data_IF_562524285781
#
_entry.id   IF_562524285781
#
_cell.length_a   1.000
_cell.length_b   1.000
_cell.length_c   1.000
_cell.angle_alpha   90.00
_cell.angle_beta   90.00
_cell.angle_gamma   90.00
#
_symmetry.space_group_name_H-M   'P 1'
#
loop_
_entity.id
_entity.type
_entity.pdbx_description
1 polymer ?
#
# COMPACT_ATOMS: atom_id res chain seq x y z
N UNK A 1 -1.93 -19.15 -2.74
CA UNK A 1 -1.67 -17.86 -2.06
C UNK A 1 -2.45 -16.94 -3.22
N UNK A 2 -2.88 -15.89 -2.63
CA UNK A 2 -3.14 -14.62 -3.00
C UNK A 2 -1.94 -14.05 -2.80
N UNK A 3 -0.98 -13.33 -4.18
CA UNK A 3 -0.22 -12.26 -3.91
C UNK A 3 -0.76 -10.80 -3.56
N UNK A 4 -0.40 -9.59 -3.01
CA UNK A 4 -0.17 -8.34 -3.01
C UNK A 4 0.50 -7.63 -3.79
N UNK A 5 0.27 -6.50 -4.10
CA UNK A 5 1.02 -5.39 -4.79
C UNK A 5 0.24 -3.68 -4.22
N UNK A 6 1.16 -3.08 -4.58
CA UNK A 6 0.70 -1.52 -3.92
C UNK A 6 0.76 -0.67 -5.64
N UNK A 7 0.49 0.20 -5.56
CA UNK A 7 0.84 1.67 -6.39
C UNK A 7 0.18 3.00 -5.63
N UNK A 8 0.95 4.13 -5.98
CA UNK A 8 1.38 5.45 -5.64
C UNK A 8 -0.36 6.34 -6.34
N UNK A 9 -0.85 6.62 -5.61
CA UNK A 9 -1.99 7.51 -6.02
C UNK A 9 -1.16 9.18 -6.87
N UNK A 10 -0.36 9.11 -5.99
CA UNK A 10 0.75 10.32 -5.94
C UNK A 10 1.76 10.22 -5.33
N UNK A 11 2.85 8.74 -5.95
CA UNK A 11 4.10 8.41 -5.95
C UNK A 11 5.14 9.56 -5.74
N UNK A 12 5.74 10.10 -5.07
CA UNK A 12 6.70 10.96 -5.31
C UNK A 12 7.45 10.73 -6.53
N UNK A 13 7.17 11.78 -7.57
CA UNK A 13 8.08 11.41 -8.80
C UNK A 13 7.89 12.91 -10.09
N UNK A 14 8.64 13.46 -10.83
CA UNK A 14 8.73 14.54 -11.15
C UNK A 14 7.46 15.53 -11.89
N UNK A 15 6.11 14.95 -11.45
CA UNK A 15 4.83 15.30 -11.40
C UNK A 15 4.00 15.58 -10.34
N UNK A 16 4.83 15.06 -9.32
CA UNK A 16 3.79 15.25 -7.79
C UNK A 16 3.69 17.10 -7.83
N UNK A 17 2.38 17.30 -7.64
CA UNK A 17 1.75 18.11 -7.58
C UNK A 17 2.74 19.04 -6.02
N UNK A 18 3.17 20.44 -6.90
CA UNK A 18 4.10 21.53 -5.43
C UNK A 18 2.67 21.72 -4.23
N UNK A 19 3.00 21.23 -3.69
CA UNK A 19 2.24 21.81 -2.32
C UNK A 19 1.45 20.60 -1.21
N UNK A 20 1.32 19.47 -1.81
CA UNK A 20 0.59 18.14 -0.65
C UNK A 20 1.89 17.81 0.16
N UNK A 21 1.64 17.94 1.53
CA UNK A 21 2.24 17.45 2.65
C UNK A 21 2.56 16.15 2.28
N UNK A 22 1.28 15.40 1.75
CA UNK A 22 1.58 13.70 1.96
C UNK A 22 1.09 12.78 0.64
N UNK A 23 1.46 11.66 0.57
CA UNK A 23 1.28 10.73 -0.27
C UNK A 23 0.51 9.18 -0.04
N UNK A 24 -0.15 8.72 -0.76
CA UNK A 24 -0.75 7.34 -0.33
C UNK A 24 -0.26 6.47 -1.48
N UNK A 25 -0.10 5.39 -1.12
CA UNK A 25 -0.26 4.09 -1.68
C UNK A 25 -1.30 2.54 -1.53
N UNK A 26 -1.82 2.75 -2.58
CA UNK A 26 -3.02 1.40 -2.72
C UNK A 26 -2.30 0.09 -2.63
N UNK A 27 -2.47 -0.86 -1.55
CA UNK A 27 -2.43 -2.14 -2.10
C UNK A 27 -3.79 -2.98 -2.40
N UNK A 28 -3.43 -3.81 -3.18
CA UNK A 28 -4.64 -4.28 -3.70
C UNK A 28 -4.01 -6.13 -4.27
N UNK A 29 -5.12 -6.73 -4.55
CA UNK A 29 -4.81 -8.00 -4.63
C UNK A 29 -4.39 -7.99 -6.08
N UNK A 30 -3.22 -8.97 -6.66
CA UNK A 30 -2.55 -9.56 -8.00
C UNK A 30 -3.51 -10.71 -8.61
N UNK A 31 -3.77 -10.66 -9.61
CA UNK A 31 -4.90 -11.46 -10.17
C UNK A 31 -4.12 -12.02 -11.36
N UNK A 32 -3.68 -13.24 -11.91
CA UNK A 32 -3.53 -13.66 -13.51
C UNK A 32 -4.69 -12.52 -14.11
N UNK A 33 -4.30 -11.76 -15.47
CA UNK A 33 -5.09 -11.92 -16.42
C UNK A 33 -5.95 -13.50 -17.01
N UNK A 34 -6.84 -12.85 -17.37
CA UNK A 34 -7.49 -14.29 -18.38
C UNK A 34 -7.35 -14.77 -19.74
N UNK A 35 -6.74 -13.81 -20.24
CA UNK A 35 -5.31 -14.49 -21.17
C UNK A 35 -3.82 -15.18 -20.79
N UNK A 36 -3.92 -15.65 -19.79
CA UNK A 36 -2.69 -16.37 -18.77
C UNK A 36 -1.46 -15.48 -18.72
N UNK A 37 -1.63 -14.03 -19.89
CA UNK A 37 -0.56 -13.73 -19.83
C UNK A 37 -0.27 -11.89 -19.21
N UNK A 38 0.94 -12.55 -18.17
CA UNK A 38 0.71 -10.88 -16.95
C UNK A 38 -0.29 -10.80 -16.26
N UNK A 39 -0.29 -9.93 -14.82
CA UNK A 39 -1.14 -10.08 -14.08
C UNK A 39 -2.10 -8.35 -14.25
N UNK A 40 -2.71 -8.62 -13.16
CA UNK A 40 -3.95 -7.30 -13.52
C UNK A 40 -4.22 -7.24 -11.74
N UNK A 41 -4.82 -6.33 -11.28
CA UNK A 41 -5.44 -5.84 -10.20
C UNK A 41 -6.96 -6.74 -9.98
N UNK A 42 -6.90 -7.41 -9.09
CA UNK A 42 -7.74 -8.41 -8.58
C UNK A 42 -9.04 -7.45 -8.33
N UNK A 43 -8.99 -6.41 -7.69
CA UNK A 43 -10.15 -5.99 -7.25
C UNK A 43 -9.80 -4.11 -6.48
N UNK A 44 -10.47 -3.92 -5.38
CA UNK A 44 -10.19 -2.62 -5.10
C UNK A 44 -8.87 -2.65 -4.01
N UNK A 45 -8.61 -1.72 -3.27
CA UNK A 45 -7.70 -1.23 -2.47
C UNK A 45 -8.37 -2.04 -1.00
N UNK A 46 -7.43 -3.30 -0.80
CA UNK A 46 -7.47 -3.99 -0.09
C UNK A 46 -7.60 -2.54 1.64
N UNK A 47 -5.70 -2.66 1.49
CA UNK A 47 -5.23 -1.65 2.37
C UNK A 47 -4.66 0.07 1.58
N UNK A 48 -4.71 0.93 2.54
CA UNK A 48 -4.63 2.35 2.04
C UNK A 48 -3.49 2.88 3.01
N UNK A 49 -2.14 2.89 2.51
CA UNK A 49 -1.03 3.62 3.46
C UNK A 49 -0.80 4.83 3.17
N UNK A 50 -0.72 5.73 3.90
CA UNK A 50 -0.66 6.84 3.97
C UNK A 50 0.71 7.83 4.88
N UNK A 51 1.72 8.48 4.19
CA UNK A 51 2.91 9.41 4.92
C UNK A 51 2.82 10.17 4.36
N UNK A 52 4.36 10.90 4.82
CA UNK A 52 4.59 12.50 4.38
C UNK A 52 5.29 12.20 2.88
N UNK A 53 5.17 13.26 2.84
CA UNK A 53 5.78 13.30 1.13
C UNK A 53 7.82 13.18 1.17
N UNK A 54 8.05 14.20 1.89
CA UNK A 54 9.47 14.31 2.62
C UNK A 54 10.09 12.98 2.85
N UNK A 55 9.06 11.96 3.49
CA UNK A 55 9.81 10.46 3.99
C UNK A 55 9.22 9.57 3.12
N UNK A 56 9.22 9.10 2.16
CA UNK A 56 8.42 8.41 1.32
C UNK A 56 8.99 6.64 1.60
N UNK A 57 9.89 6.74 1.77
CA UNK A 57 10.55 5.29 2.42
C UNK A 57 9.94 4.61 3.32
N UNK A 58 9.42 5.78 4.27
CA UNK A 58 8.19 4.45 5.74
C UNK A 58 7.07 4.20 5.15
N UNK A 59 6.78 5.42 4.27
CA UNK A 59 5.08 4.46 3.83
C UNK A 59 5.45 3.47 2.98
N UNK A 60 6.32 3.29 1.78
CA UNK A 60 6.97 1.59 1.29
C UNK A 60 7.46 0.60 2.11
N UNK A 61 8.34 1.13 2.85
CA UNK A 61 8.53 -0.27 4.51
C UNK A 61 7.09 -0.65 5.19
N UNK A 62 6.02 0.36 5.15
CA UNK A 62 5.18 -0.08 5.62
C UNK A 62 4.01 -0.90 4.82
N UNK A 63 4.02 -0.28 3.58
CA UNK A 63 3.14 -1.27 2.86
C UNK A 63 3.45 -2.64 2.47
N UNK A 64 4.91 -3.08 2.55
CA UNK A 64 5.53 -3.96 2.04
C UNK A 64 5.53 -5.07 3.53
N UNK A 65 5.15 -4.69 4.52
CA UNK A 65 4.97 -5.33 5.92
C UNK A 65 3.60 -5.88 5.79
N UNK A 66 2.53 -5.14 5.20
CA UNK A 66 1.19 -5.25 4.84
C UNK A 66 0.93 -6.27 4.17
N UNK A 67 1.49 -5.73 2.71
CA UNK A 67 1.71 -7.20 1.52
C UNK A 67 2.04 -8.52 2.23
N UNK A 68 3.14 -8.59 3.05
CA UNK A 68 3.41 -9.64 3.90
C UNK A 68 2.49 -10.31 4.66
N UNK A 69 1.89 -9.78 5.44
CA UNK A 69 0.96 -10.24 6.53
C UNK A 69 -0.23 -10.26 5.14
N UNK A 70 -0.65 -9.87 4.05
CA UNK A 70 -1.44 -10.04 3.33
C UNK A 70 -1.85 -11.59 2.16
N UNK A 71 -0.30 -11.59 2.41
CA UNK A 71 0.16 -12.57 1.31
C UNK A 71 -0.01 -14.30 2.66
N UNK A 72 0.37 -13.71 3.62
CA UNK A 72 0.36 -14.69 4.78
C UNK A 72 -1.22 -14.60 5.13
N UNK A 73 -2.04 -14.05 4.79
CA UNK A 73 -3.16 -14.45 5.29
C UNK A 73 -3.57 -13.90 7.08
N UNK A 74 -2.45 -13.15 7.66
CA UNK A 74 -2.51 -12.87 9.09
C UNK A 74 -2.65 -11.42 9.53
N UNK A 75 -2.82 -10.37 8.12
CA UNK A 75 -3.31 -8.26 8.28
C UNK A 75 -4.74 -8.72 9.01
N UNK A 76 -4.52 -8.26 10.04
CA UNK A 76 -5.62 -7.68 11.09
C UNK A 76 -6.35 -6.14 11.39
N UNK A 77 -5.33 -5.41 10.74
CA UNK A 77 -5.03 -3.69 10.77
C UNK A 77 -6.50 -3.02 9.92
N UNK A 78 -6.13 -1.78 10.41
CA UNK A 78 -7.06 -1.03 9.75
C UNK A 78 -7.00 -0.97 8.06
N UNK A 79 -7.64 -0.68 6.98
CA UNK A 79 -7.41 -0.41 5.95
C UNK A 79 -7.25 0.93 5.33
N UNK A 80 -7.11 1.63 6.22
CA UNK A 80 -6.47 2.82 6.05
C UNK A 80 -5.26 3.30 7.13
N UNK A 81 -4.11 3.11 6.92
CA UNK A 81 -2.75 2.99 7.93
C UNK A 81 -2.57 4.75 7.17
N UNK A 82 -2.04 5.30 8.61
CA UNK A 82 -1.17 6.66 8.45
C UNK A 82 0.01 6.37 9.14
N UNK A 83 1.06 6.30 8.93
CA UNK A 83 2.72 6.20 9.06
C UNK A 83 3.13 7.21 10.15
N UNK A 84 2.36 8.38 9.97
CA UNK A 84 2.80 9.89 10.99
C UNK A 84 1.80 9.23 12.35
N UNK A 85 0.82 8.25 12.10
CA UNK A 85 -0.17 7.90 13.38
C UNK A 85 0.24 6.54 13.84
N UNK A 86 0.96 6.02 14.82
CA UNK A 86 1.72 5.33 15.45
C UNK A 86 0.19 3.93 16.18
N UNK A 87 -0.56 5.13 16.67
CA UNK A 87 -1.69 3.95 17.05
C UNK A 87 -2.82 3.36 15.62
N UNK A 88 -2.21 4.20 14.66
CA UNK A 88 -3.09 3.36 12.99
C UNK A 88 -1.78 1.88 12.98
N UNK A 89 -1.08 1.47 13.45
CA UNK A 89 0.36 0.40 13.15
C UNK A 89 -0.17 -0.52 14.46
N UNK A 90 -1.40 -0.72 15.46
CA UNK A 90 -1.13 -1.61 15.98
C UNK A 90 -1.17 -3.04 15.64
N UNK A 91 -1.30 -3.46 14.24
CA UNK A 91 -0.66 -4.57 13.75
C UNK A 91 0.45 -4.92 13.91
N UNK A 92 1.39 -4.02 14.52
CA UNK A 92 2.87 -4.34 13.93
C UNK A 92 3.21 -5.50 15.02
N UNK A 93 2.92 -5.70 15.94
CA UNK A 93 3.09 -6.32 17.28
C UNK A 93 2.92 -7.64 16.65
#
# INVERSE_FOLDING_TARGET
>A
MTKHGYRGSCAPGSGCAYGYETFSVGIFEVVPKASGKGTKRGGPVKVRVKGRMSDPQAVYDVADKIVEKLDAGTYAGPKNVDVRNPALRTWDA
#
